data_IF_543453513793
#
_entry.id   IF_543453513793
#
_cell.length_a   1.000
_cell.length_b   1.000
_cell.length_c   1.000
_cell.angle_alpha   90.00
_cell.angle_beta   90.00
_cell.angle_gamma   90.00
#
_symmetry.space_group_name_H-M   'P 1'
#
loop_
_entity.id
_entity.type
_entity.pdbx_description
1 polymer ?
#
# COMPACT_ATOMS: atom_id res chain seq x y z
N UNK A 1 16.91 32.78 -4.83
CA UNK A 1 17.26 31.51 -5.19
C UNK A 1 16.39 30.84 -6.12
N UNK A 2 17.23 29.69 -6.82
CA UNK A 2 16.33 29.19 -7.98
C UNK A 2 15.79 27.96 -7.16
N UNK A 3 14.21 27.50 -8.07
CA UNK A 3 13.31 26.68 -7.85
C UNK A 3 13.69 25.02 -8.26
N UNK A 4 13.62 23.84 -7.56
CA UNK A 4 13.64 22.95 -8.45
C UNK A 4 12.49 22.13 -7.34
N UNK A 5 11.69 21.58 -8.60
CA UNK A 5 10.71 20.17 -7.92
C UNK A 5 11.03 18.68 -8.54
N UNK A 6 11.38 18.29 -7.88
CA UNK A 6 12.33 16.66 -7.61
C UNK A 6 10.91 15.63 -7.89
N UNK A 7 10.74 15.35 -8.66
CA UNK A 7 9.84 13.54 -8.55
C UNK A 7 10.20 12.60 -8.19
N UNK A 8 9.85 12.06 -7.15
CA UNK A 8 10.00 10.39 -6.60
C UNK A 8 9.15 9.70 -7.30
N UNK A 9 9.60 8.78 -7.88
CA UNK A 9 8.89 7.44 -8.54
C UNK A 9 8.39 6.75 -7.65
N UNK A 10 7.29 6.24 -7.67
CA UNK A 10 7.04 4.83 -7.23
C UNK A 10 8.45 3.65 -6.87
N UNK A 11 9.30 3.32 -5.94
CA UNK A 11 10.15 2.29 -6.11
C UNK A 11 11.71 3.08 -5.69
N UNK A 12 11.59 4.77 -5.64
CA UNK A 12 13.11 5.30 -5.32
C UNK A 12 13.64 5.29 -4.09
N UNK A 13 12.25 4.75 -2.98
CA UNK A 13 12.97 3.73 -2.30
C UNK A 13 13.92 2.56 -1.76
N UNK A 14 13.69 1.82 -2.57
CA UNK A 14 14.02 0.43 -2.52
C UNK A 14 15.64 0.23 -2.52
N UNK A 15 16.40 0.88 -2.97
CA UNK A 15 17.80 1.53 -2.27
C UNK A 15 18.43 1.29 -1.30
N UNK A 16 17.04 2.17 -0.20
CA UNK A 16 17.17 2.22 1.13
C UNK A 16 16.47 1.14 1.90
N UNK A 17 16.09 0.22 1.01
CA UNK A 17 15.46 -1.44 1.89
C UNK A 17 14.29 -1.35 2.17
N UNK A 18 13.48 -0.60 1.44
CA UNK A 18 12.24 -0.34 1.15
C UNK A 18 11.73 -2.03 0.71
N UNK A 19 10.39 -2.18 0.25
CA UNK A 19 9.89 -3.84 -0.74
C UNK A 19 9.23 -2.95 -1.52
N UNK A 20 10.23 -3.88 -2.72
CA UNK A 20 9.21 -3.59 -4.46
C UNK A 20 7.76 -4.10 -4.44
N UNK A 21 7.20 -4.06 -5.50
CA UNK A 21 5.70 -4.44 -5.63
C UNK A 21 6.24 -5.60 -5.67
N UNK A 22 6.78 -6.36 -5.55
CA UNK A 22 6.61 -7.83 -6.08
C UNK A 22 7.27 -8.71 -5.03
N UNK A 23 7.82 -7.87 -4.29
CA UNK A 23 8.06 -8.37 -2.63
C UNK A 23 6.95 -8.68 -1.90
N UNK A 24 6.14 -7.14 -2.20
CA UNK A 24 5.03 -6.93 -1.12
C UNK A 24 4.04 -8.33 -1.43
N UNK A 25 4.05 -8.25 -2.73
CA UNK A 25 3.10 -9.57 -3.09
C UNK A 25 3.41 -10.78 -2.84
N UNK A 26 4.70 -11.19 -2.66
CA UNK A 26 5.30 -12.44 -2.64
C UNK A 26 5.06 -12.26 -0.68
N UNK A 27 4.95 -10.98 0.26
CA UNK A 27 4.66 -11.48 2.02
C UNK A 27 3.27 -11.43 1.54
N UNK A 28 2.77 -10.86 0.77
CA UNK A 28 0.95 -11.30 0.89
C UNK A 28 0.61 -12.55 0.72
N UNK A 29 0.96 -13.49 -0.80
CA UNK A 29 1.12 -14.85 -0.52
C UNK A 29 1.50 -15.78 0.62
N UNK A 30 2.19 -15.05 1.64
CA UNK A 30 2.98 -15.78 3.03
C UNK A 30 1.66 -15.45 3.96
N UNK A 31 2.02 -14.14 4.02
CA UNK A 31 0.82 -14.09 5.53
C UNK A 31 -0.91 -14.58 5.55
N UNK A 32 -1.50 -14.55 3.80
CA UNK A 32 -2.65 -14.59 3.85
C UNK A 32 -2.68 -16.25 4.08
N UNK A 33 -1.77 -17.16 4.48
CA UNK A 33 -1.37 -18.28 5.04
C UNK A 33 -1.79 -18.24 6.12
N UNK A 34 -1.62 -17.21 7.12
CA UNK A 34 -1.77 -17.28 8.94
C UNK A 34 -3.31 -17.43 8.92
N UNK A 35 -4.31 -17.34 8.10
CA UNK A 35 -5.52 -17.09 8.23
C UNK A 35 -6.52 -17.75 7.53
N UNK A 36 -5.95 -17.71 6.06
CA UNK A 36 -7.29 -18.16 4.79
C UNK A 36 -6.58 -19.40 4.30
N UNK A 37 -5.56 -20.48 4.32
CA UNK A 37 -5.54 -21.53 4.18
C UNK A 37 -6.32 -22.14 3.04
N UNK A 38 -6.23 -22.83 2.22
CA UNK A 38 -7.09 -23.68 1.24
C UNK A 38 -7.47 -25.35 1.86
N UNK A 39 -8.31 -25.85 2.12
CA UNK A 39 -8.52 -27.25 2.13
C UNK A 39 -7.93 -28.14 1.34
N UNK A 40 -8.27 -28.55 0.26
CA UNK A 40 -7.91 -29.61 -0.16
C UNK A 40 -6.51 -29.21 -1.64
N UNK A 41 -5.51 -28.28 -1.41
CA UNK A 41 -4.50 -28.23 -1.85
C UNK A 41 -3.17 -28.47 -0.92
N UNK A 42 -2.47 -27.99 -1.90
CA UNK A 42 -0.35 -28.20 -0.65
C UNK A 42 -0.99 -27.01 0.23
N UNK A 43 -0.35 -27.39 1.26
CA UNK A 43 -0.01 -26.30 2.36
C UNK A 43 0.46 -24.90 2.38
N UNK A 44 1.13 -24.43 1.26
CA UNK A 44 1.25 -23.40 0.83
C UNK A 44 -0.03 -22.55 -0.29
N UNK A 45 -0.96 -23.21 -0.33
CA UNK A 45 -1.69 -22.42 -0.96
C UNK A 45 -3.12 -22.23 0.03
N UNK A 46 -3.59 -20.48 -0.53
CA UNK A 46 -4.22 -19.69 0.69
C UNK A 46 -4.69 -19.15 -0.62
N UNK A 47 -6.13 -18.41 0.11
CA UNK A 47 -7.11 -17.84 -0.38
C UNK A 47 -6.47 -16.28 -1.55
N UNK A 48 -5.37 -15.79 -1.09
CA UNK A 48 -4.80 -14.98 -2.03
C UNK A 48 -4.33 -15.34 -3.78
N UNK A 49 -3.91 -16.47 -2.86
CA UNK A 49 -2.99 -17.29 -3.96
C UNK A 49 -4.16 -18.25 -5.07
N UNK A 50 -5.28 -18.38 -4.25
CA UNK A 50 -6.55 -18.58 -5.60
C UNK A 50 -6.83 -17.49 -6.19
N UNK A 51 -7.14 -16.46 -5.64
CA UNK A 51 -7.42 -15.31 -6.12
C UNK A 51 -6.38 -15.04 -7.39
N UNK A 52 -5.09 -14.90 -6.96
CA UNK A 52 -4.17 -14.60 -8.19
C UNK A 52 -3.72 -15.49 -9.45
N UNK A 53 -4.23 -16.71 -9.07
CA UNK A 53 -4.50 -17.69 -9.96
C UNK A 53 -5.55 -17.34 -10.66
N UNK A 54 -6.61 -18.05 -9.91
CA UNK A 54 -7.72 -17.55 -10.95
C UNK A 54 -7.77 -16.39 -11.53
N UNK A 55 -7.15 -15.04 -11.46
CA UNK A 55 -7.51 -13.78 -12.49
C UNK A 55 -6.50 -14.15 -13.59
N UNK A 56 -4.98 -14.08 -13.28
CA UNK A 56 -4.60 -15.02 -14.42
C UNK A 56 -4.90 -15.77 -15.55
N UNK A 57 -5.50 -16.86 -14.60
CA UNK A 57 -6.35 -17.86 -15.90
C UNK A 57 -7.33 -17.29 -16.53
N UNK A 58 -7.90 -16.26 -16.03
CA UNK A 58 -9.02 -15.75 -16.65
C UNK A 58 -8.99 -14.86 -18.10
N UNK A 59 -7.52 -14.13 -17.49
CA UNK A 59 -7.06 -13.37 -18.40
C UNK A 59 -6.44 -13.96 -19.34
N UNK A 60 -5.15 -15.08 -19.20
CA UNK A 60 -4.86 -15.97 -20.47
C UNK A 60 -5.56 -16.64 -21.24
N UNK A 61 -6.97 -17.28 -20.70
CA UNK A 61 -8.13 -17.07 -21.79
C UNK A 61 -8.88 -15.82 -22.92
N UNK A 62 -8.94 -15.01 -22.07
CA UNK A 62 -9.51 -13.98 -22.92
C UNK A 62 -8.49 -12.68 -23.62
N UNK A 63 -7.37 -12.86 -23.34
CA UNK A 63 -6.67 -11.58 -23.77
C UNK A 63 -6.61 -11.50 -25.49
N UNK A 64 -7.20 -10.48 -25.64
CA UNK A 64 -7.43 -10.39 -27.24
C UNK A 64 -5.85 -9.56 -27.92
N UNK A 65 -5.20 -9.05 -27.21
CA UNK A 65 -3.53 -8.87 -27.75
C UNK A 65 -2.46 -8.40 -26.32
N UNK A 66 -1.77 -8.60 -27.24
CA UNK A 66 0.27 -9.10 -26.81
C UNK A 66 0.55 -7.78 -25.80
N UNK A 67 -0.36 -7.46 -25.29
CA UNK A 67 -0.25 -6.83 -23.93
C UNK A 67 -0.15 -7.00 -22.40
N UNK A 68 1.00 -7.29 -22.05
CA UNK A 68 1.77 -8.02 -20.83
C UNK A 68 1.39 -7.18 -19.70
N UNK A 69 -0.13 -7.24 -19.11
CA UNK A 69 -0.61 -7.03 -18.00
C UNK A 69 0.16 -7.43 -16.57
N UNK A 70 0.85 -7.02 -15.87
CA UNK A 70 0.87 -7.93 -14.77
C UNK A 70 0.68 -7.82 -13.43
N UNK A 71 -0.15 -8.83 -12.99
CA UNK A 71 -0.99 -8.66 -11.64
C UNK A 71 -0.10 -8.69 -10.40
N UNK A 72 -0.34 -6.95 -9.92
CA UNK A 72 -0.09 -7.06 -8.48
C UNK A 72 -0.65 -6.78 -7.28
N UNK A 73 -0.16 -6.58 -5.85
CA UNK A 73 -1.12 -6.56 -4.89
C UNK A 73 -2.32 -6.02 -4.77
N UNK A 74 -1.89 -4.35 -5.27
CA UNK A 74 -3.07 -3.30 -5.54
C UNK A 74 -3.78 -3.75 -5.92
N UNK A 75 -4.15 -4.35 -7.43
CA UNK A 75 -5.21 -5.03 -8.21
C UNK A 75 -5.77 -6.08 -7.52
N UNK A 76 -5.16 -6.63 -6.55
CA UNK A 76 -5.84 -8.25 -5.84
C UNK A 76 -6.52 -7.58 -4.92
N UNK A 77 -6.01 -6.90 -4.15
CA UNK A 77 -6.57 -6.03 -2.97
C UNK A 77 -7.86 -5.23 -3.36
N UNK A 78 -7.67 -4.57 -4.93
CA UNK A 78 -9.13 -3.99 -4.90
C UNK A 78 -10.18 -4.82 -5.30
N UNK A 79 -9.53 -5.81 -6.57
CA UNK A 79 -10.14 -7.14 -6.49
C UNK A 79 -10.90 -7.75 -5.46
N UNK A 80 -10.66 -7.66 -4.22
CA UNK A 80 -11.26 -8.22 -2.80
C UNK A 80 -12.07 -7.68 -2.47
N UNK A 81 -11.78 -6.04 -2.58
CA UNK A 81 -12.60 -4.93 -2.16
C UNK A 81 -14.11 -5.09 -3.25
N UNK A 82 -14.27 -5.29 -4.43
CA UNK A 82 -15.24 -5.63 -5.03
C UNK A 82 -15.68 -6.81 -5.19
N UNK A 83 -15.14 -7.71 -4.77
CA UNK A 83 -15.44 -9.44 -4.31
C UNK A 83 -16.21 -8.74 -3.35
N UNK A 84 -16.00 -8.35 -2.02
CA UNK A 84 -16.93 -8.11 -1.24
C UNK A 84 -18.29 -7.71 -1.65
N UNK A 85 -17.84 -5.94 -1.68
CA UNK A 85 -18.96 -5.47 -2.53
C UNK A 85 -19.69 -6.13 -2.96
N UNK A 86 -20.02 -6.88 -4.10
CA UNK A 86 -20.77 -8.21 -4.78
C UNK A 86 -21.63 -8.81 -3.97
N UNK A 87 -20.63 -9.17 -3.17
CA UNK A 87 -20.88 -10.58 -2.67
C UNK A 87 -21.92 -10.67 -1.10
N UNK A 88 -21.34 -9.66 -0.52
CA UNK A 88 -22.32 -9.75 0.81
C UNK A 88 -23.95 -9.02 0.65
N UNK A 89 -24.42 -9.88 1.28
CA UNK A 89 -25.95 -9.62 1.15
C UNK A 89 -26.81 -8.49 1.85
N UNK A 90 -25.88 -7.99 3.14
CA UNK A 90 -26.71 -7.11 4.22
C UNK A 90 -26.34 -5.42 4.17
N UNK A 91 -24.92 -5.42 2.68
CA UNK A 91 -25.08 -3.81 2.12
C UNK A 91 -26.64 -3.52 1.72
N UNK A 92 -27.19 -2.67 2.30
CA UNK A 92 -28.34 -2.03 1.90
C UNK A 92 -27.64 -0.92 0.69
N UNK A 93 -27.71 -0.68 -0.43
CA UNK A 93 -28.25 -0.29 -1.08
C UNK A 93 -28.16 -0.02 -2.70
N UNK A 94 -26.57 -0.32 -2.82
CA UNK A 94 -26.02 -0.10 -4.06
C UNK A 94 -25.24 -1.59 -5.06
N UNK A 95 -25.15 -1.99 -4.38
CA UNK A 95 -24.26 -3.31 -4.92
C UNK A 95 -25.31 -4.05 -5.28
N UNK A 96 -26.70 -3.78 -5.24
CA UNK A 96 -27.41 -4.97 -5.53
C UNK A 96 -28.19 -4.63 -7.25
N UNK A 97 -27.74 -3.40 -7.63
CA UNK A 97 -27.70 -3.41 -9.33
C UNK A 97 -26.97 -4.18 -9.83
N UNK A 98 -25.52 -3.87 -9.26
CA UNK A 98 -24.33 -4.58 -9.81
C UNK A 98 -24.99 -6.41 -10.50
N UNK A 99 -25.56 -7.36 -9.08
CA UNK A 99 -25.48 -8.32 -8.34
C UNK A 99 -26.77 -8.72 -9.78
N UNK A 100 -27.40 -8.05 -10.40
CA UNK A 100 -28.37 -8.20 -11.43
C UNK A 100 -27.61 -8.94 -12.62
N UNK A 101 -26.55 -7.89 -12.92
CA UNK A 101 -25.80 -8.21 -13.91
C UNK A 101 -24.47 -9.57 -14.02
N UNK A 102 -23.91 -9.67 -12.24
CA UNK A 102 -23.31 -9.74 -12.47
C UNK A 102 -22.97 -11.57 -11.67
N UNK A 103 -22.52 -12.55 -12.39
CA UNK A 103 -22.31 -14.02 -11.22
C UNK A 103 -21.47 -14.42 -11.12
N UNK A 104 -21.11 -14.02 -9.73
CA UNK A 104 -19.97 -14.92 -9.04
C UNK A 104 -19.06 -16.29 -9.19
N UNK A 105 -18.11 -16.25 -9.58
CA UNK A 105 -17.79 -17.92 -9.73
C UNK A 105 -17.91 -18.72 -7.69
N UNK A 106 -18.60 -19.66 -7.86
CA UNK A 106 -17.69 -20.88 -7.03
C UNK A 106 -16.30 -19.92 -5.64
N UNK A 107 -16.62 -19.75 -4.88
CA UNK A 107 -15.33 -19.75 -3.99
C UNK A 107 -14.99 -21.17 -3.64
N UNK A 108 -13.91 -21.11 -3.36
CA UNK A 108 -12.72 -22.27 -2.93
C UNK A 108 -12.81 -22.58 -1.31
N UNK A 109 -12.95 -23.95 -0.57
CA UNK A 109 -13.12 -24.11 0.75
C UNK A 109 -11.46 -23.92 1.64
N UNK A 110 -11.71 -23.20 2.62
CA UNK A 110 -10.83 -22.66 3.01
C UNK A 110 -11.04 -23.12 4.77
N UNK A 111 -9.63 -22.99 5.24
CA UNK A 111 -9.44 -23.44 6.96
C UNK A 111 -9.10 -21.93 7.46
N UNK A 112 -9.90 -21.56 8.33
CA UNK A 112 -9.86 -20.11 8.80
C UNK A 112 -9.02 -20.28 9.98
N UNK A 113 -8.67 -18.96 10.42
CA UNK A 113 -7.73 -18.85 11.63
C UNK A 113 -7.99 -19.88 12.82
N UNK A 114 -8.92 -19.99 13.20
CA UNK A 114 -10.18 -20.99 13.97
C UNK A 114 -10.23 -22.25 13.33
N UNK A 115 -9.18 -22.51 12.48
CA UNK A 115 -9.03 -24.04 12.05
C UNK A 115 -10.33 -24.41 11.87
N UNK A 116 -11.70 -23.37 11.08
CA UNK A 116 -13.02 -24.18 10.86
C UNK A 116 -12.76 -24.05 9.66
N UNK A 117 -13.33 -25.37 9.27
CA UNK A 117 -13.82 -25.34 7.59
C UNK A 117 -15.13 -24.96 7.08
N UNK A 118 -14.80 -24.22 5.95
CA UNK A 118 -15.90 -23.63 5.56
C UNK A 118 -15.70 -22.83 3.97
N UNK A 119 -16.96 -22.81 3.04
CA UNK A 119 -16.29 -22.12 1.78
C UNK A 119 -16.27 -20.22 2.10
N UNK A 120 -15.21 -20.59 1.30
CA UNK A 120 -14.78 -18.45 1.16
C UNK A 120 -16.12 -18.00 0.52
N UNK A 121 -16.70 -16.76 1.27
CA UNK A 121 -17.18 -15.58 1.35
C UNK A 121 -16.99 -14.12 0.77
N UNK A 122 -17.11 -13.30 0.70
CA UNK A 122 -17.54 -11.94 0.81
C UNK A 122 -16.36 -11.50 1.95
N UNK A 123 -17.03 -11.78 2.71
CA UNK A 123 -16.66 -11.05 4.34
C UNK A 123 -15.26 -11.85 4.33
N UNK A 124 -15.11 -13.20 4.08
CA UNK A 124 -13.55 -13.64 4.29
C UNK A 124 -12.63 -12.65 2.87
N UNK A 125 -12.79 -12.35 2.00
CA UNK A 125 -12.18 -11.56 1.16
C UNK A 125 -11.79 -10.05 1.28
N UNK A 126 -12.63 -9.42 2.69
CA UNK A 126 -12.87 -8.19 3.40
C UNK A 126 -11.79 -7.86 4.31
N UNK A 127 -11.96 -9.31 5.08
CA UNK A 127 -11.73 -9.46 6.21
C UNK A 127 -9.81 -9.97 5.69
N UNK A 128 -9.43 -10.75 4.70
CA UNK A 128 -7.84 -10.96 4.30
C UNK A 128 -7.50 -9.02 3.70
N UNK A 129 -8.41 -8.92 2.89
CA UNK A 129 -7.74 -7.15 2.32
C UNK A 129 -7.17 -6.37 3.47
N UNK A 130 -8.17 -6.31 4.78
CA UNK A 130 -7.68 -5.45 5.80
C UNK A 130 -6.88 -5.69 6.77
N UNK A 131 -6.96 -7.39 6.80
CA UNK A 131 -5.42 -8.50 7.83
C UNK A 131 -4.15 -8.08 6.78
N UNK A 132 -3.91 -7.85 5.25
CA UNK A 132 -3.08 -8.31 4.34
C UNK A 132 -2.46 -6.40 4.87
N UNK A 133 -3.27 -5.54 4.91
CA UNK A 133 -2.77 -4.37 4.74
C UNK A 133 -2.43 -3.68 6.17
N UNK A 134 -3.26 -4.24 6.94
CA UNK A 134 -2.43 -3.79 8.51
C UNK A 134 -0.80 -4.42 8.66
N UNK A 135 -0.67 -6.17 7.55
CA UNK A 135 0.53 -6.14 8.01
C UNK A 135 1.25 -5.57 7.12
N UNK A 136 1.09 -4.97 5.73
CA UNK A 136 2.13 -3.88 4.97
C UNK A 136 1.99 -3.07 5.88
N UNK A 137 1.29 -2.37 6.48
CA UNK A 137 1.57 -1.06 7.19
C UNK A 137 2.90 -1.28 8.65
N UNK A 138 2.62 -2.56 9.27
CA UNK A 138 3.20 -2.33 10.34
C UNK A 138 4.85 -3.20 9.27
N UNK A 139 5.00 -3.61 8.62
CA UNK A 139 6.33 -4.33 8.41
C UNK A 139 7.17 -3.37 7.33
N UNK A 140 5.90 -1.72 6.38
CA UNK A 140 6.91 -0.79 6.17
C UNK A 140 7.29 0.57 7.25
N UNK A 141 6.53 0.12 8.23
CA UNK A 141 6.66 1.61 9.73
C UNK A 141 8.04 0.78 10.54
N UNK A 142 8.15 -0.87 10.55
CA UNK A 142 9.35 -1.29 10.73
C UNK A 142 10.12 -1.28 10.10
N UNK A 143 10.76 -0.84 8.85
CA UNK A 143 11.34 -0.90 8.41
C UNK A 143 12.15 0.74 8.33
N UNK A 144 11.04 1.81 8.00
CA UNK A 144 11.45 2.92 8.46
C UNK A 144 12.03 2.99 10.13
N UNK A 145 11.39 2.04 10.92
CA UNK A 145 12.51 2.68 12.54
C UNK A 145 13.73 2.24 12.30
N UNK A 146 13.95 1.21 11.38
CA UNK A 146 15.55 0.71 11.26
C UNK A 146 16.60 0.98 10.31
N UNK A 147 15.89 1.97 9.79
CA UNK A 147 16.57 2.89 8.46
C UNK A 147 17.82 3.45 8.50
N UNK A 148 18.12 4.21 9.88
CA UNK A 148 19.13 5.07 10.41
C UNK A 148 20.39 3.57 10.90
N UNK A 149 19.62 2.64 11.62
CA UNK A 149 20.60 1.54 11.52
C UNK A 149 20.99 0.77 10.23
N UNK A 150 20.56 0.39 9.37
CA UNK A 150 20.45 -0.74 8.44
C UNK A 150 20.92 0.25 7.39
N UNK A 151 20.66 1.43 6.77
CA UNK A 151 21.42 2.00 5.78
C UNK A 151 21.76 3.75 6.04
N UNK A 152 22.84 3.69 7.17
CA UNK A 152 23.17 4.88 7.30
C UNK A 152 23.89 5.16 6.74
N UNK A 153 24.59 4.84 5.76
CA UNK A 153 25.55 5.31 5.09
C UNK A 153 25.17 5.58 3.59
N UNK A 154 24.20 5.18 2.72
CA UNK A 154 23.29 5.68 1.80
C UNK A 154 22.54 6.63 1.80
N UNK A 155 21.93 7.00 3.19
CA UNK A 155 21.08 8.04 3.79
C UNK A 155 21.81 9.53 4.11
N UNK A 156 23.38 9.15 4.59
CA UNK A 156 24.38 10.24 4.73
C UNK A 156 24.14 10.42 3.33
N UNK A 157 24.86 10.05 2.42
CA UNK A 157 25.53 10.24 0.64
C UNK A 157 24.15 11.16 0.63
N UNK A 158 22.78 10.51 0.15
CA UNK A 158 21.67 11.11 -0.31
C UNK A 158 21.74 12.55 0.60
N UNK A 159 21.77 12.73 2.13
CA UNK A 159 21.49 14.20 2.88
C UNK A 159 22.52 14.75 2.36
N UNK A 160 24.01 14.51 2.31
CA UNK A 160 24.62 15.27 1.38
C UNK A 160 24.70 15.79 0.00
N UNK A 161 24.16 14.96 -0.97
CA UNK A 161 23.68 15.26 -1.99
C UNK A 161 22.31 16.46 -2.28
N UNK A 162 21.58 16.33 -1.07
CA UNK A 162 20.67 17.06 -1.22
C UNK A 162 20.82 18.55 -0.40
N UNK A 163 21.49 18.50 0.46
CA UNK A 163 22.16 19.21 1.39
C UNK A 163 22.96 20.42 0.32
N UNK A 164 24.27 20.26 -0.78
CA UNK A 164 24.58 20.73 -1.43
C UNK A 164 23.86 21.22 -2.48
N UNK A 165 22.56 20.74 -3.06
CA UNK A 165 21.77 20.78 -3.61
C UNK A 165 20.80 22.24 -3.44
N UNK A 166 21.08 22.46 -2.03
CA UNK A 166 19.82 23.20 -1.53
C UNK A 166 21.03 24.79 -1.02
N UNK A 167 22.14 24.70 -1.57
CA UNK A 167 22.98 25.61 -1.79
C UNK A 167 22.54 26.65 -3.02
N UNK A 168 21.98 25.94 -3.94
CA UNK A 168 21.82 26.99 -5.39
C UNK A 168 20.12 27.03 -5.10
N UNK A 169 19.47 25.76 -4.64
CA UNK A 169 18.12 25.80 -4.64
C UNK A 169 16.82 25.62 -3.71
N UNK A 170 15.98 26.71 -3.99
CA UNK A 170 14.76 26.04 -3.06
C UNK A 170 14.45 24.74 -3.31
N UNK A 171 14.34 23.41 -2.75
CA UNK A 171 13.78 22.34 -3.12
C UNK A 171 12.21 21.87 -2.97
N UNK A 172 11.79 21.10 -3.70
CA UNK A 172 10.48 20.82 -3.46
C UNK A 172 10.03 19.37 -4.23
N UNK A 173 9.59 18.69 -3.25
CA UNK A 173 9.59 17.09 -3.83
C UNK A 173 7.84 16.81 -3.79
N UNK A 174 7.57 16.19 -4.95
CA UNK A 174 6.53 15.03 -4.90
C UNK A 174 6.76 14.18 -5.08
N UNK A 175 5.86 13.10 -3.97
CA UNK A 175 6.36 11.81 -3.73
C UNK A 175 5.76 11.26 -3.88
N UNK A 176 5.86 10.17 -4.28
CA UNK A 176 4.63 8.44 -4.85
C UNK A 176 5.11 7.81 -3.87
N UNK A 177 5.96 7.73 -3.22
CA UNK A 177 6.48 6.52 -2.21
C UNK A 177 5.53 6.40 -0.70
N UNK A 178 5.25 5.84 -0.17
CA UNK A 178 4.64 5.28 0.85
C UNK A 178 5.55 5.75 2.21
N UNK A 179 6.43 5.38 2.54
CA UNK A 179 7.68 5.78 3.55
C UNK A 179 8.12 7.10 3.56
N UNK A 180 8.61 7.52 4.79
CA UNK A 180 9.02 8.30 5.04
C UNK A 180 10.87 8.54 4.99
N UNK A 181 11.57 7.56 3.58
CA UNK A 181 13.00 7.81 3.79
C UNK A 181 13.79 8.78 3.04
N UNK A 182 12.82 10.25 2.30
CA UNK A 182 13.13 11.26 1.87
C UNK A 182 12.72 12.15 3.12
N UNK A 183 11.95 12.12 3.97
CA UNK A 183 12.13 13.05 5.32
C UNK A 183 13.20 12.60 6.50
N UNK A 184 13.17 11.14 6.24
CA UNK A 184 14.72 10.80 7.31
C UNK A 184 16.09 11.34 6.67
N UNK A 185 15.96 11.61 5.43
CA UNK A 185 17.03 12.42 4.40
C UNK A 185 17.23 13.90 4.72
N UNK A 186 16.12 14.46 4.51
CA UNK A 186 15.52 16.13 4.72
C UNK A 186 14.74 16.21 5.51
N UNK A 187 14.42 16.39 7.04
CA UNK A 187 13.78 16.21 8.23
C UNK A 187 12.99 17.59 8.31
N UNK A 188 13.46 18.94 7.39
CA UNK A 188 13.58 20.03 7.16
C UNK A 188 12.17 20.36 6.54
N UNK A 189 11.57 19.19 6.24
CA UNK A 189 10.90 19.68 4.70
C UNK A 189 9.41 20.14 5.17
N UNK A 190 8.84 20.52 4.61
CA UNK A 190 7.30 20.65 5.03
C UNK A 190 6.19 20.02 4.27
N UNK A 191 5.51 19.16 5.13
CA UNK A 191 4.24 18.17 4.51
C UNK A 191 3.32 18.71 4.76
N UNK A 192 2.52 19.83 5.11
CA UNK A 192 1.46 20.52 5.78
C UNK A 192 0.99 19.70 6.93
N UNK A 193 1.52 18.99 7.10
CA UNK A 193 0.91 18.43 8.81
C UNK A 193 2.42 18.68 9.81
N UNK A 194 1.71 19.48 11.09
CA UNK A 194 2.30 19.36 12.17
C UNK A 194 2.73 18.11 12.94
N UNK A 195 4.05 18.58 13.30
CA UNK A 195 5.26 17.61 13.65
C UNK A 195 4.91 16.46 14.72
N UNK A 196 4.21 18.29 15.62
CA UNK A 196 4.06 17.38 17.14
C UNK A 196 2.73 17.41 17.54
N UNK A 197 1.70 17.33 16.92
CA UNK A 197 0.28 17.77 17.09
C UNK A 197 -0.62 16.22 15.88
N UNK A 198 0.31 16.51 15.02
CA UNK A 198 0.04 15.20 13.70
C UNK A 198 -0.96 16.02 12.84
N UNK A 199 -1.54 17.25 13.31
CA UNK A 199 -2.99 17.94 12.31
C UNK A 199 -2.08 18.36 11.15
N UNK A 200 -3.19 18.44 10.00
CA UNK A 200 -3.01 19.14 8.87
C UNK A 200 -3.29 20.51 9.13
N UNK A 201 -2.11 21.04 8.67
CA UNK A 201 -2.63 23.04 8.49
C UNK A 201 -2.54 23.19 7.49
N UNK A 202 -3.81 23.26 6.65
CA UNK A 202 -4.58 24.04 4.89
C UNK A 202 -4.12 25.47 5.22
N UNK A 203 -3.62 26.15 6.15
CA UNK A 203 -3.13 27.88 5.73
C UNK A 203 -1.54 27.80 5.73
N UNK A 204 -1.04 26.94 6.15
CA UNK A 204 0.50 26.43 6.24
C UNK A 204 0.77 25.84 4.61
N UNK A 205 -0.04 25.20 4.34
CA UNK A 205 -0.25 24.44 3.12
C UNK A 205 -0.09 24.88 1.60
N UNK A 206 -1.50 25.97 1.72
CA UNK A 206 -1.24 26.64 0.92
C UNK A 206 -0.77 27.73 0.55
N UNK A 207 -0.23 28.82 1.63
CA UNK A 207 1.08 29.34 1.65
C UNK A 207 2.23 29.20 1.55
N UNK A 208 2.81 28.06 1.77
CA UNK A 208 4.20 27.48 1.77
C UNK A 208 4.31 27.68 0.87
N UNK A 209 5.79 27.79 1.30
CA UNK A 209 7.22 28.61 0.31
C UNK A 209 7.65 27.40 -0.10
N UNK A 210 8.30 27.17 -1.13
CA UNK A 210 9.43 26.24 -1.43
C UNK A 210 10.17 25.67 -0.33
N UNK A 211 10.43 24.39 -0.36
CA UNK A 211 11.22 23.47 0.97
C UNK A 211 10.06 22.30 1.11
N UNK A 212 9.35 21.76 0.30
CA UNK A 212 8.09 21.05 0.66
C UNK A 212 8.03 19.36 0.60
N UNK A 213 7.51 18.44 0.91
CA UNK A 213 7.24 17.19 0.51
C UNK A 213 5.96 16.51 0.58
N UNK A 214 5.15 16.26 -0.66
CA UNK A 214 3.82 16.41 -0.65
C UNK A 214 3.58 14.31 -0.68
N UNK A 215 3.15 14.11 -0.38
CA UNK A 215 2.83 12.35 -0.67
C UNK A 215 1.44 12.04 -1.36
N UNK A 216 1.78 12.19 -3.06
CA UNK A 216 -0.23 12.16 -3.71
C UNK A 216 -0.32 10.24 -3.25
N UNK A 217 -0.07 9.89 -3.01
CA UNK A 217 -0.49 7.94 -2.64
C UNK A 217 -1.26 7.94 -1.11
N UNK A 218 -0.21 9.41 -0.22
CA UNK A 218 -0.56 9.13 0.99
C UNK A 218 1.13 8.67 1.80
N UNK A 219 0.69 8.36 2.56
CA UNK A 219 2.43 8.39 3.70
C UNK A 219 1.72 7.48 4.52
N UNK A 220 2.21 6.59 5.17
CA UNK A 220 2.25 5.16 5.86
C UNK A 220 2.15 5.98 7.31
N UNK A 221 2.79 7.28 7.32
CA UNK A 221 3.28 7.89 8.88
C UNK A 221 1.88 8.49 8.91
N UNK A 222 1.09 9.37 8.19
CA UNK A 222 -0.28 10.19 8.16
C UNK A 222 -1.56 9.23 8.62
N UNK A 223 -1.74 8.74 9.84
CA UNK A 223 -3.01 8.55 10.18
C UNK A 223 -3.88 9.40 9.36
N UNK A 224 -5.19 8.61 9.75
CA UNK A 224 -6.71 9.38 9.82
C UNK A 224 -7.30 8.90 11.10
N UNK A 225 -7.55 9.73 12.45
CA UNK A 225 -8.11 9.09 13.33
C UNK A 225 -9.76 10.10 13.49
N UNK A 226 -10.33 9.58 14.18
CA UNK A 226 -11.64 10.29 14.18
C UNK A 226 -11.94 11.69 14.10
N UNK A 227 -10.40 12.24 14.75
CA UNK A 227 -10.33 13.89 15.26
C UNK A 227 -9.83 14.20 13.96
N UNK A 228 -9.50 13.93 12.97
CA UNK A 228 -8.28 14.23 11.99
C UNK A 228 -7.56 13.28 11.65
N UNK A 229 -6.35 13.67 10.74
CA UNK A 229 -5.54 13.32 10.03
C UNK A 229 -3.96 13.55 11.13
N UNK A 230 -2.97 12.68 11.43
CA UNK A 230 -1.99 13.07 12.42
C UNK A 230 -0.80 11.72 12.10
N UNK A 231 -0.16 13.18 12.44
CA UNK A 231 1.28 12.29 11.91
C UNK A 231 2.05 11.38 13.26
N UNK A 232 2.40 10.31 12.31
CA UNK A 232 3.20 9.11 13.52
C UNK A 232 4.78 8.44 12.99
N UNK A 233 5.69 9.41 13.97
CA UNK A 233 7.16 8.98 13.80
C UNK A 233 6.98 7.27 13.95
#
# INVERSE_FOLDING_TARGET
MKKLLIFLGAGASIEFGMPSVNEIDKLFEIWASDCYRLKNKEESKNLYTWLKETINKHRENNAKTKIKYELNFETLLFTMQIISSISNEENIDYSKSLKAFIKLNQFPEIITRYSEVKKADGIDFKDMQAYLTDKLLIYIRKKCLTLNKDKKEELNKAKQFFTDLKEDYDLGFVNLNYDNVLLSILPDLSTGFNPENGEFDKTEFYNNKWNFCYHLHGSIHFNMTSEGPLFII
#
